data_IF_658021361887
#
_entry.id   IF_658021361887
#
_cell.length_a   1.000
_cell.length_b   1.000
_cell.length_c   1.000
_cell.angle_alpha   90.00
_cell.angle_beta   90.00
_cell.angle_gamma   90.00
#
_symmetry.space_group_name_H-M   'P 1'
#
loop_
_entity.id
_entity.type
_entity.pdbx_description
1 polymer ?
#
# COMPACT_ATOMS: atom_id res chain seq x y z
N UNK A 1 -10.36 1.72 -8.31
CA UNK A 1 -8.85 1.47 -8.43
C UNK A 1 -7.92 1.56 -7.69
N UNK A 2 -6.71 1.03 -7.86
CA UNK A 2 -5.50 1.29 -6.58
C UNK A 2 -4.52 0.82 -7.20
N UNK A 3 -3.55 1.29 -6.47
CA UNK A 3 -1.81 0.89 -7.03
C UNK A 3 -2.24 -0.72 -6.44
N UNK A 4 -1.61 -1.87 -7.55
CA UNK A 4 -1.27 -2.69 -7.57
C UNK A 4 0.38 -3.27 -7.29
N UNK A 5 1.15 -2.49 -6.25
CA UNK A 5 2.55 -2.51 -6.40
C UNK A 5 2.86 -1.83 -5.12
N UNK A 6 3.47 -1.93 -4.34
CA UNK A 6 4.39 -1.06 -3.28
C UNK A 6 5.77 -1.04 -3.46
N UNK A 7 6.91 -0.27 -3.78
CA UNK A 7 6.43 0.98 -3.89
C UNK A 7 5.30 1.58 -5.12
N UNK A 8 4.33 2.21 -5.20
CA UNK A 8 3.42 2.41 -5.78
C UNK A 8 3.94 2.60 -7.21
N UNK A 9 3.18 2.13 -8.50
CA UNK A 9 3.13 2.31 -9.98
C UNK A 9 2.75 3.20 -10.19
N UNK A 10 2.92 3.97 -11.61
CA UNK A 10 2.94 5.60 -11.82
C UNK A 10 1.72 5.37 -11.93
N UNK A 11 0.77 6.31 -11.14
CA UNK A 11 -0.52 6.70 -11.34
C UNK A 11 -0.82 7.08 -12.55
N UNK A 12 -0.73 7.03 -13.67
CA UNK A 12 -1.13 6.82 -15.35
C UNK A 12 -1.70 5.78 -15.71
N UNK A 13 -0.87 4.43 -15.01
CA UNK A 13 -0.88 3.48 -15.16
C UNK A 13 -2.15 2.93 -14.41
N UNK A 14 -2.42 2.99 -12.65
CA UNK A 14 -4.04 3.36 -12.89
C UNK A 14 -5.18 4.21 -13.15
N UNK A 15 -4.95 5.16 -13.50
CA UNK A 15 -5.84 6.10 -13.84
C UNK A 15 -6.20 5.35 -15.31
N UNK A 16 -5.31 5.08 -16.40
CA UNK A 16 -5.29 4.28 -17.48
C UNK A 16 -6.41 2.98 -17.29
N UNK A 17 -6.06 2.09 -16.20
CA UNK A 17 -7.03 1.06 -15.44
C UNK A 17 -8.35 1.29 -14.98
N UNK A 18 -8.48 2.80 -14.87
CA UNK A 18 -9.79 3.01 -14.21
C UNK A 18 -10.37 3.73 -15.31
N UNK A 19 -10.02 4.40 -16.19
CA UNK A 19 -10.88 4.82 -17.40
C UNK A 19 -10.97 3.26 -18.66
N UNK A 20 -10.21 2.68 -18.54
CA UNK A 20 -10.53 1.37 -19.46
C UNK A 20 -11.29 0.79 -18.72
N UNK A 21 -11.53 0.34 -17.21
CA UNK A 21 -12.46 -0.06 -17.02
C UNK A 21 -14.18 0.27 -17.19
N UNK A 22 -14.26 2.07 -17.09
CA UNK A 22 -15.22 2.86 -17.67
C UNK A 22 -15.12 2.50 -19.42
N UNK A 23 -14.89 2.49 -19.80
CA UNK A 23 -14.77 2.52 -21.34
C UNK A 23 -15.22 1.24 -22.15
N UNK A 24 -15.05 0.18 -21.92
CA UNK A 24 -15.60 -1.03 -21.75
C UNK A 24 -16.95 -1.32 -21.33
N UNK A 25 -17.31 -0.79 -19.91
CA UNK A 25 -18.75 -0.57 -19.48
C UNK A 25 -19.50 0.01 -20.06
N UNK A 26 -19.02 0.85 -20.58
CA UNK A 26 -19.84 2.14 -21.94
C UNK A 26 -20.05 1.54 -22.74
N UNK A 27 -19.00 0.84 -23.81
CA UNK A 27 -19.12 -0.13 -25.01
C UNK A 27 -20.45 -1.13 -25.00
N UNK A 28 -20.24 -1.75 -23.71
CA UNK A 28 -21.27 -2.72 -23.75
C UNK A 28 -22.44 -2.33 -22.81
N UNK A 29 -22.67 -1.09 -23.49
CA UNK A 29 -24.21 -0.56 -22.45
C UNK A 29 -24.56 -0.63 -21.23
N UNK A 30 -23.33 -0.63 -19.93
CA UNK A 30 -23.25 -1.06 -18.82
C UNK A 30 -23.20 0.19 -18.04
N UNK A 31 -24.25 0.27 -17.34
CA UNK A 31 -23.66 1.43 -15.96
C UNK A 31 -22.55 0.94 -14.95
N UNK A 32 -22.72 1.92 -13.98
CA UNK A 32 -22.01 1.65 -12.79
C UNK A 32 -22.23 0.12 -12.21
N UNK A 33 -20.98 -0.39 -11.59
CA UNK A 33 -21.09 -1.71 -10.97
C UNK A 33 -22.29 -2.04 -10.25
N UNK A 34 -22.83 -3.02 -10.42
CA UNK A 34 -23.97 -3.41 -9.51
C UNK A 34 -23.65 -3.77 -7.69
N UNK A 35 -22.56 -4.25 -7.65
CA UNK A 35 -21.85 -4.65 -6.66
C UNK A 35 -20.72 -4.08 -5.98
N UNK A 36 -20.11 -3.93 -4.53
CA UNK A 36 -19.08 -3.95 -4.01
C UNK A 36 -19.50 -3.97 -2.74
N UNK A 37 -17.87 -4.88 -2.38
CA UNK A 37 -17.77 -4.94 -1.35
C UNK A 37 -16.36 -4.67 -0.41
N UNK A 38 -16.93 -4.53 0.92
CA UNK A 38 -15.71 -3.27 1.21
C UNK A 38 -15.28 -4.37 2.93
N UNK A 39 -14.11 -4.31 3.00
CA UNK A 39 -14.03 -5.60 3.90
C UNK A 39 -12.77 -4.91 4.89
N UNK A 40 -12.90 -4.35 6.24
CA UNK A 40 -11.54 -4.15 7.45
C UNK A 40 -10.70 -5.00 7.13
N UNK A 41 -9.39 -4.95 7.14
CA UNK A 41 -8.63 -5.60 7.89
C UNK A 41 -7.83 -5.17 8.97
N UNK A 42 -8.29 -5.57 10.30
CA UNK A 42 -7.54 -5.30 11.54
C UNK A 42 -6.28 -4.80 11.54
N UNK A 43 -5.25 -4.27 10.75
CA UNK A 43 -3.78 -4.15 10.28
C UNK A 43 -3.64 -2.66 10.17
N UNK A 44 -2.39 -2.34 11.01
CA UNK A 44 -1.96 -1.05 10.76
C UNK A 44 -0.20 -1.30 10.31
N UNK A 45 0.09 -1.12 9.36
CA UNK A 45 1.75 -1.60 9.21
C UNK A 45 2.40 0.33 8.38
N UNK A 46 3.51 0.61 9.09
CA UNK A 46 4.19 1.27 7.96
C UNK A 46 4.09 0.59 6.66
N UNK A 47 4.19 1.70 5.56
CA UNK A 47 4.14 1.41 4.16
C UNK A 47 5.81 0.76 3.72
N UNK A 48 6.58 1.04 4.26
CA UNK A 48 7.78 0.60 4.25
C UNK A 48 8.11 -0.64 5.08
N UNK A 49 6.92 -1.30 5.01
CA UNK A 49 6.86 -2.71 5.23
C UNK A 49 6.50 -3.43 4.17
N UNK A 50 5.39 -3.08 3.36
CA UNK A 50 4.46 -3.42 2.72
C UNK A 50 5.22 -3.56 0.79
N UNK A 51 6.80 -3.36 0.56
CA UNK A 51 6.98 -3.76 -0.46
C UNK A 51 6.44 -5.04 -1.60
N UNK A 52 5.91 -5.34 -2.56
CA UNK A 52 5.68 -6.13 -3.28
C UNK A 52 6.48 -6.42 -3.94
N UNK A 53 8.15 -6.15 -3.68
CA UNK A 53 9.13 -6.71 -4.40
C UNK A 53 9.84 -7.90 -3.15
N UNK A 54 9.56 -7.94 -2.04
CA UNK A 54 9.83 -9.01 -1.39
C UNK A 54 8.65 -9.84 -0.35
N UNK A 55 8.45 -10.84 0.23
CA UNK A 55 7.68 -11.30 0.56
C UNK A 55 7.29 -10.88 1.92
N UNK A 56 5.91 -10.74 2.81
CA UNK A 56 5.05 -11.35 1.67
C UNK A 56 4.05 -10.22 0.79
N UNK A 57 4.43 -9.23 0.78
CA UNK A 57 3.70 -8.03 -0.26
C UNK A 57 3.71 -8.67 -1.51
N UNK A 58 4.93 -9.03 -2.11
CA UNK A 58 4.91 -9.67 -3.08
C UNK A 58 3.54 -11.16 -3.62
N UNK A 59 3.78 -12.01 -2.83
CA UNK A 59 2.94 -13.32 -2.78
C UNK A 59 1.18 -12.37 -2.89
N UNK A 60 0.99 -11.71 -1.82
CA UNK A 60 -0.18 -11.06 -1.26
C UNK A 60 -0.77 -10.32 -2.21
N UNK A 61 -0.40 -9.42 -3.07
CA UNK A 61 -0.49 -8.45 -4.11
C UNK A 61 -0.55 -9.64 -6.08
N UNK A 62 0.29 -10.21 -5.88
CA UNK A 62 -0.01 -11.16 -6.73
C UNK A 62 -1.13 -12.01 -7.05
N UNK A 63 -2.09 -12.06 -6.03
CA UNK A 63 -3.74 -12.33 -6.01
C UNK A 63 -4.30 -11.70 -6.50
N UNK A 64 -4.28 -10.29 -6.85
CA UNK A 64 -4.82 -9.20 -7.42
C UNK A 64 -5.13 -9.47 -9.08
N UNK A 65 -4.10 -9.90 -10.04
CA UNK A 65 -4.79 -10.32 -11.35
C UNK A 65 -5.48 -11.85 -11.65
N UNK A 66 -5.66 -13.05 -10.53
CA UNK A 66 -6.04 -13.88 -10.63
C UNK A 66 -8.00 -13.66 -10.20
N UNK A 67 -7.87 -12.76 -9.08
CA UNK A 67 -9.33 -12.06 -8.61
C UNK A 67 -10.01 -11.04 -9.51
N UNK A 68 -9.27 -10.32 -10.19
CA UNK A 68 -10.28 -9.99 -11.27
C UNK A 68 -10.27 -10.29 -12.76
N UNK A 69 -9.53 -11.25 -13.06
CA UNK A 69 -9.92 -11.93 -14.15
C UNK A 69 -11.23 -12.67 -13.85
N UNK A 70 -11.77 -12.88 -12.44
CA UNK A 70 -12.91 -13.94 -12.37
C UNK A 70 -14.72 -13.05 -13.48
N UNK A 71 -14.96 -14.18 -13.41
CA UNK A 71 -16.19 -14.08 -14.20
C UNK A 71 -17.08 -13.11 -12.79
N UNK A 72 -17.25 -11.35 -13.31
CA UNK A 72 -18.37 -10.86 -12.38
C UNK A 72 -17.56 -9.55 -11.65
N UNK A 73 -16.66 -9.95 -11.69
CA UNK A 73 -15.32 -8.74 -10.53
C UNK A 73 -15.02 -8.16 -11.63
N UNK A 74 -14.96 -6.71 -11.81
CA UNK A 74 -14.22 -5.80 -12.60
C UNK A 74 -13.00 -5.28 -11.90
N UNK A 75 -13.02 -4.78 -10.41
CA UNK A 75 -11.54 -4.70 -10.08
C UNK A 75 -11.76 -4.98 -8.70
N UNK A 76 -10.67 -4.91 -8.01
CA UNK A 76 -10.05 -5.37 -6.60
C UNK A 76 -8.66 -4.75 -6.37
N UNK A 77 -8.80 -4.30 -4.89
CA UNK A 77 -7.63 -3.44 -4.31
C UNK A 77 -7.45 -4.07 -3.07
N UNK A 78 -6.38 -3.81 -2.68
CA UNK A 78 -5.76 -3.79 -1.20
C UNK A 78 -5.37 -3.15 -1.19
N UNK A 79 -5.32 -2.16 0.34
CA UNK A 79 -5.05 -0.63 0.87
C UNK A 79 -4.35 -1.06 2.16
N UNK A 80 -3.47 -0.29 2.07
CA UNK A 80 -2.62 -0.61 3.34
C UNK A 80 -2.72 0.70 4.02
N UNK A 81 -2.86 1.09 5.25
CA UNK A 81 -3.07 2.04 5.95
C UNK A 81 -1.58 2.86 6.13
N UNK A 82 -1.74 4.29 6.32
CA UNK A 82 -0.44 5.11 6.92
C UNK A 82 -0.24 4.84 8.06
N UNK A 83 0.42 4.42 8.84
CA UNK A 83 0.83 4.28 10.39
C UNK A 83 1.11 5.42 10.98
N UNK A 84 1.58 6.61 10.36
CA UNK A 84 2.51 7.69 11.13
C UNK A 84 1.77 8.88 10.88
N UNK A 85 0.12 8.55 10.24
CA UNK A 85 -1.13 9.83 10.20
C UNK A 85 -1.54 9.48 11.64
N UNK A 86 -1.62 8.61 12.45
CA UNK A 86 -1.70 8.46 14.25
C UNK A 86 -3.47 8.49 14.01
N UNK A 87 -4.47 7.85 13.03
CA UNK A 87 -5.68 8.52 12.90
C UNK A 87 -6.57 7.11 13.08
N UNK A 88 -7.24 7.46 14.14
CA UNK A 88 -8.15 6.56 14.70
C UNK A 88 -8.87 5.02 13.67
N UNK A 89 -9.48 5.78 12.58
CA UNK A 89 -9.83 5.29 11.22
C UNK A 89 -8.72 4.15 10.19
N UNK A 90 -7.53 4.58 10.87
CA UNK A 90 -6.57 4.17 10.02
C UNK A 90 -6.43 2.78 10.29
N UNK A 91 -6.46 1.95 9.54
CA UNK A 91 -6.43 0.40 9.47
C UNK A 91 -6.07 -0.08 7.63
N UNK A 92 -6.03 -1.29 7.12
CA UNK A 92 -5.71 -1.81 6.16
C UNK A 92 -7.45 -2.32 5.46
N UNK A 93 -7.40 -2.42 4.44
CA UNK A 93 -9.00 -2.32 3.91
C UNK A 93 -8.76 -3.33 2.69
N UNK A 94 -9.68 -4.41 2.29
CA UNK A 94 -10.04 -5.08 0.70
C UNK A 94 -10.83 -4.43 -0.46
N UNK A 95 -11.48 -3.95 -1.30
CA UNK A 95 -12.45 -3.35 -1.83
C UNK A 95 -12.46 -4.13 -3.19
N UNK A 96 -13.43 -4.70 -3.06
CA UNK A 96 -13.95 -6.05 -4.52
C UNK A 96 -15.39 -4.89 -5.15
N UNK A 97 -15.17 -4.44 -6.20
CA UNK A 97 -16.07 -4.40 -7.37
C UNK A 97 -16.12 -5.13 -8.60
N UNK A 98 -18.18 -5.48 -8.89
CA UNK A 98 -18.07 -5.92 -9.97
C UNK A 98 -19.50 -6.34 -10.18
N UNK A 99 -20.02 -7.11 -10.95
CA UNK A 99 -21.61 -7.10 -11.31
C UNK A 99 -22.48 -8.43 -10.94
N UNK A 100 -21.54 -9.21 -10.59
CA UNK A 100 -22.06 -10.87 -9.19
C UNK A 100 -21.56 -10.37 -8.13
N UNK A 101 -22.74 -10.38 -7.12
CA UNK A 101 -22.72 -10.50 -5.94
C UNK A 101 -21.85 -11.09 -5.15
N UNK A 102 -21.80 -12.44 -5.65
CA UNK A 102 -20.94 -13.73 -4.57
C UNK A 102 -19.50 -13.63 -5.00
N UNK A 103 -19.43 -13.57 -6.55
CA UNK A 103 -18.19 -13.03 -6.94
C UNK A 103 -16.98 -11.85 -6.26
N UNK A 104 -17.78 -11.43 -6.11
CA UNK A 104 -17.35 -10.26 -5.19
C UNK A 104 -17.17 -10.24 -3.59
N UNK A 105 -18.31 -10.77 -3.49
CA UNK A 105 -18.00 -10.93 -1.75
C UNK A 105 -16.97 -12.11 -1.20
N UNK A 106 -17.02 -13.18 -2.12
CA UNK A 106 -15.88 -14.15 -1.77
C UNK A 106 -14.82 -13.54 -2.33
N UNK A 107 -14.68 -12.73 -3.11
CA UNK A 107 -13.11 -12.49 -3.58
C UNK A 107 -12.80 -11.26 -2.92
N UNK A 108 -13.81 -10.64 -1.89
CA UNK A 108 -13.32 -9.69 -0.82
C UNK A 108 -13.03 -10.49 0.40
N UNK A 109 -13.56 -11.10 0.76
CA UNK A 109 -13.04 -12.21 1.94
C UNK A 109 -11.83 -12.77 1.76
N UNK A 110 -11.79 -13.41 0.50
CA UNK A 110 -10.73 -14.04 -0.19
C UNK A 110 -9.28 -13.25 -0.02
N UNK A 111 -9.08 -11.84 -0.31
CA UNK A 111 -8.02 -10.95 -0.44
C UNK A 111 -7.89 -10.53 1.13
N UNK A 112 -8.84 -10.22 1.36
CA UNK A 112 -8.82 -9.94 3.12
C UNK A 112 -8.43 -10.92 4.38
N UNK A 113 -8.37 -12.51 3.81
CA UNK A 113 -7.83 -13.27 5.19
C UNK A 113 -6.93 -13.67 4.34
N UNK A 114 -6.28 -13.41 3.18
CA UNK A 114 -4.82 -13.65 2.40
C UNK A 114 -4.15 -12.35 3.02
N UNK A 115 -4.60 -11.62 3.40
CA UNK A 115 -3.98 -10.41 4.08
C UNK A 115 -3.51 -10.80 5.48
N UNK A 116 -4.84 -10.71 6.68
CA UNK A 116 -4.87 -11.14 7.90
C UNK A 116 -4.00 -12.28 8.04
N UNK A 117 -3.58 -13.39 7.68
CA UNK A 117 -2.73 -14.33 7.57
C UNK A 117 -1.93 -14.24 7.67
N UNK A 118 -0.77 -13.50 6.77
CA UNK A 118 0.31 -12.84 6.46
C UNK A 118 0.88 -11.47 7.14
N UNK A 119 -0.36 -11.31 8.28
CA UNK A 119 0.19 -10.04 8.83
C UNK A 119 1.23 -9.77 10.15
N UNK A 120 2.13 -10.95 10.25
CA UNK A 120 3.22 -10.52 10.87
C UNK A 120 4.46 -11.28 10.33
N UNK A 121 4.62 -11.05 9.24
CA UNK A 121 5.33 -11.70 8.17
C UNK A 121 6.07 -10.19 7.38
N UNK A 122 5.53 -9.07 7.53
CA UNK A 122 5.78 -8.01 7.46
C UNK A 122 6.93 -7.34 7.75
N UNK A 123 8.02 -7.25 6.88
CA UNK A 123 9.16 -6.49 7.62
C UNK A 123 9.79 -5.45 6.86
N UNK A 124 11.29 -4.71 7.75
CA UNK A 124 10.94 -3.52 6.62
C UNK A 124 11.98 -4.00 5.67
N UNK A 125 12.09 -3.22 4.29
CA UNK A 125 12.60 -4.01 3.11
C UNK A 125 14.43 -2.92 3.37
N UNK A 126 14.83 -2.14 3.95
CA UNK A 126 16.29 -1.77 4.42
C UNK A 126 16.33 -1.75 5.50
N UNK A 127 17.76 -1.67 6.62
CA UNK A 127 18.12 -1.50 7.51
C UNK A 127 17.31 -0.20 8.36
N UNK A 128 16.39 -0.36 9.26
CA UNK A 128 16.37 0.64 10.09
C UNK A 128 16.60 0.89 11.31
N UNK A 129 17.16 2.09 12.13
CA UNK A 129 17.47 2.32 13.23
C UNK A 129 17.19 3.64 13.94
N UNK A 130 17.30 4.01 14.92
CA UNK A 130 17.49 5.67 15.69
C UNK A 130 17.91 6.40 14.69
N UNK A 131 18.25 7.49 14.96
CA UNK A 131 18.27 8.63 13.98
C UNK A 131 20.28 8.57 14.42
N UNK A 132 20.58 8.57 15.36
CA UNK A 132 22.01 8.55 16.06
C UNK A 132 22.82 7.37 15.74
N UNK A 133 21.93 6.07 15.66
CA UNK A 133 22.53 4.89 14.74
C UNK A 133 22.89 5.19 13.33
N UNK A 134 21.85 5.89 13.07
CA UNK A 134 22.25 5.66 11.02
C UNK A 134 23.07 6.66 10.68
N UNK A 135 23.21 7.81 11.46
CA UNK A 135 24.25 8.82 11.39
C UNK A 135 25.69 7.99 11.80
N UNK A 136 25.68 7.58 12.62
CA UNK A 136 27.13 6.94 13.53
C UNK A 136 27.38 5.87 12.05
N UNK A 137 26.25 5.24 11.12
CA UNK A 137 26.85 3.78 10.23
C UNK A 137 27.17 4.64 9.59
N UNK A 138 26.86 5.74 8.80
CA UNK A 138 26.79 6.52 7.70
C UNK A 138 28.05 7.33 7.78
N UNK A 139 28.93 7.95 8.96
CA UNK A 139 30.19 8.50 9.34
C UNK A 139 31.23 7.57 9.03
N UNK A 140 31.02 6.05 9.51
CA UNK A 140 31.81 5.25 9.66
C UNK A 140 32.03 3.81 8.16
N UNK A 141 31.18 4.69 6.89
CA UNK A 141 30.96 3.79 6.10
C UNK A 141 32.21 4.35 5.30
N UNK A 142 32.76 3.31 4.30
CA UNK A 142 33.13 3.45 2.94
C UNK A 142 32.63 3.86 1.86
N UNK A 143 31.23 3.44 2.07
CA UNK A 143 30.48 3.38 0.68
C UNK A 143 29.85 5.13 0.37
N UNK A 144 29.88 5.44 -0.48
CA UNK A 144 29.39 6.56 -0.93
C UNK A 144 28.58 7.21 -1.81
N UNK A 145 27.58 7.88 -2.27
CA UNK A 145 26.75 8.38 -1.16
C UNK A 145 25.88 7.61 -0.26
N UNK A 146 25.95 8.12 1.13
CA UNK A 146 25.01 7.01 2.20
C UNK A 146 24.07 7.82 2.42
N UNK A 147 22.91 7.10 1.90
CA UNK A 147 22.04 7.66 1.98
C UNK A 147 20.49 7.10 3.59
N UNK A 148 19.68 8.22 4.08
CA UNK A 148 19.27 8.09 5.23
C UNK A 148 18.02 8.68 4.87
N UNK A 149 16.76 7.66 5.16
CA UNK A 149 15.52 8.71 5.16
C UNK A 149 14.63 8.71 6.29
N UNK A 150 14.10 9.58 6.51
CA UNK A 150 13.04 9.37 7.78
C UNK A 150 11.56 9.04 6.83
N UNK A 151 11.06 7.78 7.80
CA UNK A 151 9.77 6.98 7.98
C UNK A 151 8.83 7.78 7.81
N UNK A 152 8.34 9.30 9.16
CA UNK A 152 7.24 9.32 9.53
C UNK A 152 6.62 10.49 8.74
N UNK A 153 7.09 11.72 8.29
CA UNK A 153 6.43 13.05 8.29
C UNK A 153 6.00 13.06 6.49
N UNK A 154 5.46 12.25 5.93
CA UNK A 154 5.44 12.75 5.02
C UNK A 154 3.56 13.18 4.47
N UNK A 155 3.75 14.89 3.72
CA UNK A 155 2.17 15.41 3.87
C UNK A 155 1.99 14.76 2.78
N UNK A 156 2.27 14.27 1.47
CA UNK A 156 1.15 13.18 1.07
C UNK A 156 0.34 12.45 1.27
N UNK A 157 0.58 11.71 2.43
CA UNK A 157 0.07 10.58 3.09
C UNK A 157 -0.57 10.89 4.34
N UNK A 158 -0.34 12.11 4.50
CA UNK A 158 -1.30 12.22 6.08
C UNK A 158 -0.15 12.78 6.73
N UNK A 159 1.25 12.73 6.77
CA UNK A 159 2.03 13.81 7.74
C UNK A 159 1.23 14.94 7.89
N UNK A 160 2.11 15.73 9.39
CA UNK A 160 1.71 17.17 9.06
C UNK A 160 3.12 17.95 8.19
N UNK A 161 4.04 17.82 8.12
CA UNK A 161 5.09 17.78 6.68
C UNK A 161 6.16 19.11 7.10
N UNK A 162 6.05 19.47 8.28
CA UNK A 162 6.80 20.17 8.81
C UNK A 162 7.33 20.30 10.30
N UNK A 163 7.41 18.96 10.03
CA UNK A 163 8.74 18.39 11.56
C UNK A 163 9.87 18.79 11.18
N UNK A 164 10.80 19.09 11.66
CA UNK A 164 12.01 19.78 11.65
C UNK A 164 12.81 19.22 12.57
N UNK A 165 12.44 18.15 13.81
CA UNK A 165 12.92 17.35 14.72
C UNK A 165 14.51 16.74 14.16
N UNK A 166 14.13 15.79 12.78
CA UNK A 166 15.16 15.49 11.85
C UNK A 166 16.50 16.20 12.04
N UNK A 167 16.21 17.53 11.26
CA UNK A 167 17.43 18.61 11.20
C UNK A 167 17.90 19.09 12.55
N UNK A 168 16.78 19.36 13.28
CA UNK A 168 17.70 20.14 14.81
C UNK A 168 18.49 18.88 15.36
N UNK A 169 17.98 17.39 15.15
CA UNK A 169 18.54 16.50 15.75
C UNK A 169 20.66 16.22 15.24
N UNK A 170 20.09 16.71 13.30
CA UNK A 170 21.32 16.97 12.75
C UNK A 170 22.70 17.53 13.19
N UNK A 171 22.01 18.67 13.49
CA UNK A 171 22.77 19.90 14.08
C UNK A 171 23.46 19.74 14.99
N UNK A 172 23.34 18.67 15.85
CA UNK A 172 24.28 18.22 16.88
C UNK A 172 25.67 17.86 16.48
N UNK A 173 25.52 17.04 15.79
CA UNK A 173 26.83 16.82 14.98
C UNK A 173 27.38 18.06 14.46
N UNK A 174 29.09 17.93 14.57
CA UNK A 174 29.46 19.02 14.06
C UNK A 174 30.78 18.00 13.15
#
# INVERSE_FOLDING_TARGET
TCFRMAPHEDRMITKRRAVNNLVERLEKGLGKPAYKAWVYVPILLPGEKTSTRVEPGKSLYAKLPSVTAKEGVIDAAIWIAYAWADEPRNHGAVMVTGDDKKAVEESALYLAQSFWDVRNQFEFVAPTADLDVCVQAALKSDKKPYFISDMGDNPTAGGAGDVTWTIHELSKYK
#
